data_IF_791729591894
#
_entry.id   IF_791729591894
#
_cell.length_a   1.000
_cell.length_b   1.000
_cell.length_c   1.000
_cell.angle_alpha   90.00
_cell.angle_beta   90.00
_cell.angle_gamma   90.00
#
_symmetry.space_group_name_H-M   'P 1'
#
loop_
_entity.id
_entity.type
_entity.pdbx_description
1 polymer ?
#
# COMPACT_ATOMS: atom_id res chain seq x y z
N UNK A 1 -16.36 -6.17 -2.16
CA UNK A 1 -17.22 -6.84 -0.96
C UNK A 1 -16.95 -7.39 -0.22
N UNK A 2 -16.42 -9.34 -0.54
CA UNK A 2 -15.87 -9.76 0.15
C UNK A 2 -14.66 -9.50 1.08
N UNK A 3 -13.61 -8.77 0.66
CA UNK A 3 -12.17 -8.10 1.32
C UNK A 3 -12.77 -7.08 2.21
N UNK A 4 -14.24 -6.74 2.32
CA UNK A 4 -14.47 -5.41 3.44
C UNK A 4 -15.97 -5.71 3.67
N UNK A 5 -16.17 -7.06 4.03
CA UNK A 5 -17.42 -7.64 4.53
C UNK A 5 -17.32 -6.93 6.10
N UNK A 6 -18.52 -6.34 6.96
CA UNK A 6 -18.42 -5.79 8.11
C UNK A 6 -19.15 -6.70 8.54
N UNK A 7 -19.27 -7.47 8.78
CA UNK A 7 -19.83 -8.35 9.39
C UNK A 7 -18.74 -10.05 10.15
N UNK A 8 -17.64 -9.52 9.19
CA UNK A 8 -17.01 -10.27 9.56
C UNK A 8 -15.47 -9.67 10.80
N UNK A 9 -15.16 -10.21 11.49
CA UNK A 9 -14.46 -9.20 12.41
C UNK A 9 -12.84 -9.46 11.89
N UNK A 10 -12.02 -9.94 11.23
CA UNK A 10 -10.84 -10.12 10.73
C UNK A 10 -10.86 -10.32 9.56
N UNK A 11 -9.85 -9.43 8.51
CA UNK A 11 -9.42 -9.24 7.51
C UNK A 11 -9.31 -10.46 6.94
N UNK A 12 -10.65 -10.86 5.31
CA UNK A 12 -10.25 -12.08 4.72
C UNK A 12 -8.62 -12.01 3.98
N UNK A 13 -7.35 -12.20 4.22
CA UNK A 13 -6.42 -11.98 3.77
C UNK A 13 -6.49 -12.37 2.35
N UNK A 14 -6.58 -13.84 2.34
CA UNK A 14 -7.17 -14.62 0.81
C UNK A 14 -8.34 -13.63 -0.17
N UNK A 15 -8.88 -12.68 0.28
CA UNK A 15 -9.81 -11.89 -0.28
C UNK A 15 -9.13 -10.97 -1.08
N UNK A 16 -8.42 -10.32 0.22
CA UNK A 16 -7.37 -9.21 0.03
C UNK A 16 -6.37 -9.33 -1.21
N UNK A 17 -5.55 -10.55 -1.37
CA UNK A 17 -4.43 -10.82 -2.23
C UNK A 17 -5.20 -10.83 -3.43
N UNK A 18 -6.75 -11.85 -3.59
CA UNK A 18 -6.82 -12.16 -5.00
C UNK A 18 -7.19 -10.26 -5.43
N UNK A 19 -8.37 -9.87 -4.70
CA UNK A 19 -8.31 -8.11 -5.26
C UNK A 19 -6.92 -7.18 -5.65
N UNK A 20 -5.62 -7.57 -4.87
CA UNK A 20 -4.68 -7.26 -5.53
C UNK A 20 -4.10 -7.96 -7.21
N UNK A 21 -4.50 -9.11 -7.19
CA UNK A 21 -4.13 -9.85 -8.52
C UNK A 21 -4.83 -9.56 -9.21
N UNK A 22 -6.23 -9.49 -9.26
CA UNK A 22 -7.20 -8.63 -10.01
C UNK A 22 -7.04 -7.50 -10.61
N UNK A 23 -6.65 -6.51 -9.83
CA UNK A 23 -6.17 -5.29 -10.40
C UNK A 23 -5.06 -5.41 -10.97
N UNK A 24 -4.34 -6.53 -11.03
CA UNK A 24 -2.79 -6.63 -11.49
C UNK A 24 -3.29 -7.26 -12.51
N UNK A 25 -4.21 -7.93 -12.68
CA UNK A 25 -4.59 -9.05 -14.67
C UNK A 25 -5.32 -8.07 -15.11
N UNK A 26 -6.40 -7.37 -14.87
CA UNK A 26 -7.00 -6.12 -15.41
C UNK A 26 -6.41 -5.18 -15.97
N UNK A 27 -6.78 -4.92 -17.25
CA UNK A 27 -6.30 -3.68 -18.11
C UNK A 27 -6.67 -2.55 -17.52
N UNK A 28 -8.20 -2.01 -16.64
CA UNK A 28 -8.50 -1.34 -15.99
C UNK A 28 -8.90 -1.47 -14.61
N UNK A 29 -7.94 -2.43 -14.16
CA UNK A 29 -8.18 -2.57 -12.77
C UNK A 29 -6.98 -1.97 -11.67
N UNK A 30 -6.66 -1.11 -12.31
CA UNK A 30 -5.53 0.31 -11.43
C UNK A 30 -6.35 1.43 -11.91
N UNK A 31 -7.03 1.55 -12.86
CA UNK A 31 -8.04 2.97 -12.76
C UNK A 31 -9.40 2.61 -12.02
N UNK A 32 -9.97 1.21 -11.79
CA UNK A 32 -11.50 1.40 -11.13
C UNK A 32 -10.93 0.93 -9.89
N UNK A 33 -10.34 0.38 -9.06
CA UNK A 33 -10.08 -0.28 -8.05
C UNK A 33 -10.18 0.56 -7.30
N UNK A 34 -9.34 1.95 -7.58
CA UNK A 34 -9.30 3.07 -6.17
C UNK A 34 -11.03 3.62 -6.46
N UNK A 35 -11.20 3.80 -7.34
CA UNK A 35 -12.94 4.30 -7.13
C UNK A 35 -13.75 3.24 -6.12
N UNK A 36 -13.55 1.69 -6.21
CA UNK A 36 -14.30 1.40 -5.22
C UNK A 36 -14.13 1.59 -4.15
N UNK A 37 -12.48 1.59 -3.92
CA UNK A 37 -12.00 1.10 -2.49
C UNK A 37 -12.43 2.77 -1.99
N UNK A 38 -12.28 3.81 -2.77
CA UNK A 38 -12.71 5.13 -2.41
C UNK A 38 -14.63 5.13 -1.21
N UNK A 39 -15.34 4.62 -2.62
CA UNK A 39 -16.78 4.10 -1.58
C UNK A 39 -16.27 3.60 -0.85
N UNK A 40 -15.76 2.37 -0.36
CA UNK A 40 -15.96 1.31 0.54
C UNK A 40 -15.58 2.44 2.02
N UNK A 41 -14.16 3.01 1.63
CA UNK A 41 -13.43 3.96 2.62
C UNK A 41 -14.77 4.70 3.72
N UNK A 42 -15.54 5.69 2.84
CA UNK A 42 -16.49 6.28 2.91
C UNK A 42 -17.51 5.76 3.71
N UNK A 43 -17.50 4.07 4.04
CA UNK A 43 -18.70 3.59 4.59
C UNK A 43 -18.76 3.68 6.00
N UNK A 44 -20.55 4.59 6.11
CA UNK A 44 -20.48 4.57 7.77
C UNK A 44 -20.33 3.30 8.62
N UNK A 45 -20.23 2.31 8.30
CA UNK A 45 -20.21 1.09 8.94
C UNK A 45 -18.06 1.06 9.30
N UNK A 46 -17.65 1.29 10.48
CA UNK A 46 -16.70 1.48 10.68
C UNK A 46 -15.55 -0.01 10.43
N UNK A 47 -16.15 -1.00 10.54
CA UNK A 47 -15.33 -2.14 10.11
C UNK A 47 -15.17 -2.07 8.46
N UNK A 48 -16.17 -2.28 7.78
CA UNK A 48 -16.05 -1.97 6.05
C UNK A 48 -14.99 -0.69 5.76
N UNK A 49 -15.10 0.41 6.62
CA UNK A 49 -14.26 1.37 6.06
C UNK A 49 -12.78 0.94 6.12
N UNK A 50 -12.49 0.19 7.40
CA UNK A 50 -10.76 -0.44 8.17
C UNK A 50 -10.28 -1.22 7.02
N UNK A 51 -11.30 -2.44 6.57
CA UNK A 51 -10.97 -3.33 5.67
C UNK A 51 -10.49 -2.43 4.47
N UNK A 52 -11.49 -1.80 4.09
CA UNK A 52 -11.08 -1.08 2.32
C UNK A 52 -9.56 -0.48 2.77
N UNK A 53 -9.29 0.02 4.14
CA UNK A 53 -8.02 0.48 3.75
C UNK A 53 -7.19 -0.20 4.27
N UNK A 54 -6.92 -1.26 4.54
CA UNK A 54 -6.16 -2.09 4.66
C UNK A 54 -6.27 -2.93 3.16
N UNK A 55 -7.05 -3.00 2.17
CA UNK A 55 -6.87 -3.70 1.13
C UNK A 55 -6.51 -2.17 0.43
N UNK A 56 -7.02 -1.25 0.54
CA UNK A 56 -5.37 0.38 -0.26
C UNK A 56 -4.15 -0.23 0.03
N UNK A 57 -4.12 0.00 1.42
CA UNK A 57 -2.21 -0.33 1.91
C UNK A 57 -2.18 -1.72 1.20
N UNK A 58 -2.59 -2.67 1.09
CA UNK A 58 -1.82 -4.00 0.48
C UNK A 58 -1.75 -3.59 -1.28
N UNK A 59 -2.94 -2.95 -1.82
CA UNK A 59 -2.97 -2.52 -3.43
C UNK A 59 -1.80 -1.48 -3.07
N UNK A 60 -1.49 -0.99 -2.78
CA UNK A 60 -0.10 -0.20 -3.01
C UNK A 60 1.18 -0.77 -2.78
N UNK A 61 1.33 -1.85 -2.01
CA UNK A 61 2.14 -2.62 -1.70
C UNK A 61 2.60 -3.81 -3.00
N UNK A 62 2.00 -3.65 -3.81
CA UNK A 62 1.52 -4.79 -4.66
C UNK A 62 1.34 -4.71 -5.81
N UNK A 63 0.50 -3.40 -6.46
CA UNK A 63 0.26 -3.05 -7.34
C UNK A 63 0.59 -2.17 -8.51
N UNK A 64 1.80 -1.65 -7.85
CA UNK A 64 2.79 -1.08 -8.34
C UNK A 64 2.57 0.04 -9.08
N UNK A 65 3.17 0.55 -9.88
CA UNK A 65 3.30 2.27 -10.65
C UNK A 65 2.09 2.94 -11.06
N UNK A 66 1.11 1.57 -12.02
CA UNK A 66 -0.18 1.97 -12.65
C UNK A 66 -1.17 2.76 -11.37
N UNK A 67 -1.13 1.73 -10.20
CA UNK A 67 -1.97 1.84 -9.32
C UNK A 67 -1.35 3.18 -8.70
N UNK A 68 -0.57 3.48 -7.99
CA UNK A 68 -0.05 4.54 -7.43
C UNK A 68 -0.21 6.06 -8.32
N UNK A 69 0.14 6.00 -9.56
CA UNK A 69 -0.52 6.85 -10.63
C UNK A 69 -1.69 7.63 -10.03
N UNK A 70 -3.10 6.76 -9.96
CA UNK A 70 -4.54 6.75 -9.55
C UNK A 70 -4.54 7.08 -8.34
N UNK A 71 -3.98 6.79 -7.26
CA UNK A 71 -4.05 7.50 -6.18
C UNK A 71 -3.09 8.42 -5.74
N UNK A 72 -2.18 9.23 -6.74
CA UNK A 72 -1.79 10.00 -6.64
C UNK A 72 -2.68 11.12 -7.13
N UNK A 73 -3.84 11.28 -7.84
CA UNK A 73 -4.52 12.03 -8.69
C UNK A 73 -5.53 12.80 -7.26
N UNK A 74 -5.48 14.10 -7.50
CA UNK A 74 -6.44 14.69 -6.83
C UNK A 74 -8.32 13.80 -6.60
N UNK A 75 -8.49 13.54 -8.09
CA UNK A 75 -9.91 12.17 -8.02
C UNK A 75 -10.07 11.94 -6.66
N UNK A 76 -8.87 11.30 -6.53
CA UNK A 76 -9.08 9.88 -5.31
C UNK A 76 -8.49 10.74 -4.15
N UNK A 77 -7.52 11.40 -3.89
CA UNK A 77 -7.23 11.82 -2.74
C UNK A 77 -8.32 13.01 -2.43
N UNK A 78 -9.10 13.78 -3.33
CA UNK A 78 -10.10 14.44 -2.49
C UNK A 78 -11.17 13.17 -2.11
N UNK A 79 -11.48 11.83 -2.58
CA UNK A 79 -12.12 10.94 -1.44
C UNK A 79 -11.92 11.22 -0.26
N UNK A 80 -10.64 10.62 0.19
CA UNK A 80 -9.99 10.70 1.40
C UNK A 80 -10.27 11.86 2.05
N UNK A 81 -9.71 12.93 1.58
CA UNK A 81 -10.13 13.94 2.19
C UNK A 81 -11.48 14.17 2.83
N UNK A 82 -12.70 14.24 2.06
CA UNK A 82 -14.05 13.97 2.48
C UNK A 82 -13.96 13.16 3.98
N UNK A 83 -13.66 11.95 4.35
CA UNK A 83 -13.45 11.59 5.39
C UNK A 83 -12.82 12.02 6.29
N UNK A 84 -11.85 12.72 6.19
CA UNK A 84 -11.40 13.79 7.28
C UNK A 84 -12.42 14.88 7.71
N UNK A 85 -12.63 15.33 6.82
CA UNK A 85 -13.07 16.89 6.60
C UNK A 85 -14.15 17.41 7.14
N UNK A 86 -14.59 17.76 8.13
CA UNK A 86 -16.31 17.73 9.11
C UNK A 86 -17.50 18.50 7.95
N UNK A 87 -17.01 19.24 6.88
CA UNK A 87 -17.49 19.35 5.81
C UNK A 87 -18.44 18.44 5.25
N UNK A 88 -18.18 17.46 5.03
CA UNK A 88 -18.58 15.95 4.00
C UNK A 88 -18.49 15.22 5.04
N UNK A 89 -17.66 13.95 4.87
CA UNK A 89 -17.76 12.88 5.73
C UNK A 89 -17.43 12.81 7.46
N UNK A 90 -16.36 13.81 7.73
CA UNK A 90 -15.63 13.64 8.78
C UNK A 90 -16.46 13.77 10.41
N UNK A 91 -17.75 14.21 10.01
CA UNK A 91 -18.54 14.34 11.11
C UNK A 91 -18.94 13.04 11.49
N UNK A 92 -19.01 12.46 10.95
CA UNK A 92 -19.73 10.73 10.88
C UNK A 92 -18.80 9.95 11.11
N UNK A 93 -17.75 10.03 10.26
CA UNK A 93 -16.14 8.88 10.43
C UNK A 93 -15.95 8.81 11.82
N UNK A 94 -15.72 7.78 12.16
CA UNK A 94 -15.00 7.34 13.37
C UNK A 94 -13.41 7.97 13.75
N UNK A 95 -13.09 8.25 14.57
CA UNK A 95 -11.58 8.71 15.11
C UNK A 95 -10.80 7.75 14.45
N UNK A 96 -10.99 6.46 14.71
CA UNK A 96 -10.19 5.73 14.20
C UNK A 96 -9.70 5.31 12.83
N UNK A 97 -10.90 5.43 11.82
CA UNK A 97 -10.62 5.49 10.84
C UNK A 97 -9.87 7.19 10.44
N UNK A 98 -10.38 8.05 10.39
CA UNK A 98 -9.77 8.99 10.78
C UNK A 98 -8.36 9.23 10.83
N UNK A 99 -7.86 9.03 11.70
CA UNK A 99 -6.32 8.30 12.40
C UNK A 99 -6.00 7.52 11.06
N UNK A 100 -6.66 6.32 10.55
CA UNK A 100 -5.73 5.64 9.82
C UNK A 100 -5.82 6.14 8.12
N UNK A 101 -6.98 6.79 7.60
CA UNK A 101 -6.40 7.88 6.55
C UNK A 101 -5.33 8.63 6.76
N UNK A 102 -5.33 9.52 8.08
CA UNK A 102 -4.25 10.67 8.15
C UNK A 102 -2.93 9.68 8.31
N UNK A 103 -2.84 8.71 8.95
CA UNK A 103 -1.41 7.42 8.59
C UNK A 103 -1.15 7.54 7.36
N UNK A 104 -2.43 6.92 6.16
CA UNK A 104 -1.77 6.44 4.59
C UNK A 104 -1.18 7.68 4.25
N UNK A 105 -2.04 8.67 4.33
CA UNK A 105 -1.78 9.94 3.50
C UNK A 105 -0.44 10.53 4.15
N UNK A 106 0.13 10.78 4.49
CA UNK A 106 1.00 10.43 5.85
C UNK A 106 2.39 9.88 5.28
N UNK A 107 2.29 8.61 5.46
CA UNK A 107 3.01 7.59 4.49
C UNK A 107 3.33 7.78 3.20
N UNK A 108 2.46 8.23 2.38
CA UNK A 108 2.80 8.12 1.00
C UNK A 108 3.40 9.86 0.83
N UNK A 109 3.39 10.86 1.21
CA UNK A 109 3.87 11.96 1.71
C UNK A 109 5.57 11.34 1.83
N UNK A 110 6.04 10.31 2.69
CA UNK A 110 7.22 9.77 2.90
C UNK A 110 7.68 8.77 1.33
N UNK A 111 6.74 8.03 1.00
CA UNK A 111 6.92 7.01 0.13
C UNK A 111 6.79 7.70 -1.13
N UNK A 112 6.32 8.71 -1.53
CA UNK A 112 6.23 9.04 -2.73
C UNK A 112 6.53 10.35 -3.04
N UNK A 113 7.61 11.27 -2.28
CA UNK A 113 8.15 12.54 -2.48
C UNK A 113 8.03 13.12 -3.72
N UNK A 114 8.29 12.45 -4.49
CA UNK A 114 7.77 13.21 -5.95
C UNK A 114 6.35 13.56 -6.03
N UNK A 115 5.38 13.26 -5.85
CA UNK A 115 3.88 13.24 -6.05
C UNK A 115 3.58 14.76 -4.92
N UNK A 116 3.90 15.61 -5.68
CA UNK A 116 3.40 16.66 -5.34
C UNK A 116 1.85 16.98 -5.13
N UNK A 117 0.95 16.04 -5.40
CA UNK A 117 -0.41 16.33 -4.70
C UNK A 117 -0.42 15.80 -4.17
N UNK A 118 -0.04 14.84 -3.58
CA UNK A 118 0.27 13.87 -2.26
C UNK A 118 0.50 14.68 -1.17
N UNK A 119 1.81 15.73 -1.39
CA UNK A 119 2.14 16.67 -0.68
C UNK A 119 1.49 17.60 -0.13
N UNK A 120 0.80 18.29 -1.43
CA UNK A 120 -0.13 19.37 -0.89
C UNK A 120 -1.72 19.11 -0.03
N UNK A 121 -2.56 18.16 -0.52
CA UNK A 121 -3.37 17.62 0.15
C UNK A 121 -2.90 17.21 1.28
N UNK A 122 -2.10 16.78 1.56
CA UNK A 122 -1.81 16.33 3.13
C UNK A 122 -1.05 17.76 4.25
N UNK A 123 -1.08 18.92 3.11
CA UNK A 123 -0.29 20.41 3.78
C UNK A 123 -1.67 21.36 4.10
N UNK A 124 -2.49 21.34 2.78
CA UNK A 124 -3.79 21.65 3.45
C UNK A 124 -4.63 20.98 4.62
N UNK A 125 -4.82 20.26 4.44
CA UNK A 125 -5.62 19.18 5.61
C UNK A 125 -4.29 19.34 7.19
N UNK A 126 -3.01 19.82 7.21
CA UNK A 126 -2.56 20.67 7.91
C UNK A 126 -2.71 21.98 8.75
N UNK A 127 -3.29 23.04 7.20
CA UNK A 127 -3.42 24.66 7.18
C UNK A 127 -4.81 24.16 7.76
N UNK A 128 -5.66 22.95 7.67
CA UNK A 128 -6.81 23.60 8.12
C UNK A 128 -7.01 23.54 9.61
N UNK A 129 -6.63 23.01 9.99
CA UNK A 129 -6.44 22.37 11.33
C UNK A 129 -7.32 20.94 11.83
N UNK A 130 -7.34 20.75 10.38
CA UNK A 130 -7.73 18.95 10.19
C UNK A 130 -6.98 18.01 10.78
N UNK A 131 -5.30 17.91 10.36
CA UNK A 131 -5.02 17.25 10.90
C UNK A 131 -3.33 18.12 11.88
N UNK A 132 -3.84 18.03 13.42
CA UNK A 132 -3.19 18.66 13.91
C UNK A 132 -1.20 18.53 13.99
N UNK A 133 -1.00 17.04 14.58
CA UNK A 133 0.21 16.92 14.36
C UNK A 133 0.25 15.54 13.44
N UNK A 134 1.73 15.40 13.01
CA UNK A 134 2.65 13.99 12.11
C UNK A 134 2.20 12.90 12.84
N UNK A 135 1.54 11.74 12.54
CA UNK A 135 1.39 10.70 12.98
C UNK A 135 2.77 9.75 13.29
N UNK A 136 2.65 9.29 13.76
CA UNK A 136 3.85 8.33 14.77
C UNK A 136 4.18 7.16 14.03
N UNK A 137 4.32 6.85 12.91
CA UNK A 137 4.27 5.81 12.05
C UNK A 137 5.58 4.99 12.60
N UNK A 138 4.75 3.73 12.46
CA UNK A 138 6.06 2.25 12.68
C UNK A 138 7.29 2.32 12.02
N UNK A 139 8.33 1.88 12.26
CA UNK A 139 9.72 2.34 11.03
C UNK A 139 9.28 1.43 10.02
N UNK A 140 8.65 0.33 9.98
CA UNK A 140 8.07 -0.78 8.83
C UNK A 140 7.11 -0.05 7.64
N UNK A 141 6.17 1.01 8.28
CA UNK A 141 5.55 1.67 7.30
C UNK A 141 6.38 3.38 7.00
N UNK A 142 7.19 3.46 7.32
CA UNK A 142 8.30 4.43 7.09
C UNK A 142 8.79 4.45 5.65
N UNK A 143 9.56 3.17 5.34
CA UNK A 143 10.13 2.11 3.95
C UNK A 143 8.52 2.33 3.13
N UNK A 144 9.23 2.43 1.34
CA UNK A 144 8.46 2.90 0.65
C UNK A 144 8.07 1.43 0.14
N UNK A 145 6.91 0.81 -0.60
CA UNK A 145 6.29 -0.37 -0.99
C UNK A 145 7.87 -0.71 -1.57
N UNK A 146 8.01 -2.13 -1.42
CA UNK A 146 9.29 -2.77 -2.42
C UNK A 146 8.68 -3.00 -4.08
N UNK A 147 9.78 -2.16 -4.43
CA UNK A 147 9.36 -1.81 -6.26
C UNK A 147 9.28 -3.14 -6.40
N UNK A 148 8.35 -3.24 -7.48
CA UNK A 148 7.62 -4.49 -7.69
C UNK A 148 8.59 -5.40 -8.64
N UNK A 149 8.51 -6.01 -7.90
CA UNK A 149 10.06 -6.87 -8.60
C UNK A 149 10.00 -7.53 -10.00
N UNK A 150 10.61 -7.54 -10.75
CA UNK A 150 10.08 -7.54 -12.21
C UNK A 150 9.45 -9.03 -11.98
N UNK A 151 8.52 -9.36 -13.10
CA UNK A 151 7.98 -11.06 -12.96
C UNK A 151 8.94 -11.90 -13.87
N UNK A 152 10.20 -11.16 -14.27
CA UNK A 152 11.22 -12.15 -14.90
C UNK A 152 12.28 -11.73 -14.09
N UNK A 153 12.56 -11.81 -12.53
CA UNK A 153 13.72 -12.34 -12.00
C UNK A 153 14.35 -13.55 -12.15
N UNK A 154 15.21 -13.58 -12.38
CA UNK A 154 16.10 -14.86 -12.77
C UNK A 154 15.80 -15.76 -11.55
N UNK A 155 15.83 -15.55 -10.66
CA UNK A 155 15.25 -16.38 -9.58
C UNK A 155 13.61 -16.96 -9.20
N UNK A 156 12.86 -16.37 -9.53
CA UNK A 156 11.16 -17.13 -10.05
C UNK A 156 11.37 -17.96 -11.05
N UNK A 157 12.42 -17.39 -12.09
CA UNK A 157 12.05 -18.82 -13.34
C UNK A 157 13.51 -19.55 -13.06
N UNK A 158 14.61 -19.66 -12.45
CA UNK A 158 15.10 -20.48 -12.15
C UNK A 158 15.82 -21.35 -10.59
N UNK A 159 14.92 -22.27 -10.36
CA UNK A 159 14.12 -22.65 -9.58
C UNK A 159 14.97 -23.49 -8.37
N UNK A 160 16.42 -23.64 -9.09
CA UNK A 160 17.61 -24.17 -8.31
C UNK A 160 18.28 -22.75 -7.96
N UNK A 161 18.31 -22.03 -8.79
CA UNK A 161 19.40 -20.68 -8.20
C UNK A 161 18.37 -20.28 -6.67
N UNK A 162 17.05 -20.59 -6.52
CA UNK A 162 16.33 -20.13 -5.36
C UNK A 162 16.93 -20.82 -4.58
N UNK A 163 16.91 -22.16 -4.44
CA UNK A 163 17.33 -23.43 -3.51
C UNK A 163 18.48 -22.98 -3.62
N UNK A 164 19.51 -23.12 -4.04
CA UNK A 164 21.33 -22.59 -4.09
C UNK A 164 21.20 -21.70 -3.38
N UNK A 165 20.93 -20.88 -3.78
CA UNK A 165 20.51 -19.05 -2.94
C UNK A 165 20.18 -19.18 -1.07
N UNK A 166 19.03 -20.19 -0.96
CA UNK A 166 18.62 -20.17 1.11
C UNK A 166 19.36 -21.03 0.84
N UNK A 167 20.30 -22.29 0.32
CA UNK A 167 20.92 -22.83 1.12
C UNK A 167 22.36 -22.19 1.23
N UNK A 168 22.85 -21.41 0.74
CA UNK A 168 23.96 -20.53 0.63
C UNK A 168 23.88 -19.37 1.75
N UNK A 169 22.87 -18.80 1.95
CA UNK A 169 22.00 -17.85 3.39
C UNK A 169 22.14 -18.45 4.45
N UNK A 170 21.89 -19.71 4.41
CA UNK A 170 21.61 -20.65 5.71
C UNK A 170 23.07 -21.20 6.39
N UNK A 171 24.07 -21.12 5.35
CA UNK A 171 25.20 -21.57 6.39
C UNK A 171 25.81 -20.75 6.96
N UNK A 172 26.40 -21.18 8.03
CA UNK A 172 27.87 -20.70 8.85
C UNK A 172 29.12 -20.73 8.62
N UNK A 173 29.18 -20.88 7.53
CA UNK A 173 30.45 -20.51 6.72
C UNK A 173 30.65 -19.62 6.02
N UNK A 174 31.58 -18.52 5.77
CA UNK A 174 32.44 -17.38 5.49
C UNK A 174 32.12 -17.75 3.71
N UNK A 175 32.64 -18.74 3.61
CA UNK A 175 32.69 -19.24 1.60
C UNK A 175 30.85 -19.10 1.40
N UNK A 176 29.84 -19.82 1.70
CA UNK A 176 29.00 -20.09 1.12
C UNK A 176 28.12 -17.96 1.36
N UNK A 177 28.51 -17.54 2.15
CA UNK A 177 27.82 -16.32 2.82
C UNK A 177 28.68 -15.43 1.84
N UNK A 178 29.42 -15.47 1.07
CA UNK A 178 30.46 -14.96 0.27
C UNK A 178 29.88 -15.48 -1.34
N UNK A 179 29.83 -16.44 -1.36
CA UNK A 179 29.53 -16.90 -2.66
C UNK A 179 27.36 -16.32 -2.72
N UNK A 180 26.63 -16.72 -1.46
CA UNK A 180 25.38 -16.05 -1.46
C UNK A 180 25.30 -14.60 -2.25
N UNK A 181 26.44 -13.39 -1.52
CA UNK A 181 26.69 -12.38 -1.62
C UNK A 181 27.01 -11.87 -3.20
N UNK A 182 27.66 -12.37 -4.38
CA UNK A 182 27.97 -12.63 -5.62
C UNK A 182 26.65 -13.03 -6.00
N UNK A 183 26.03 -14.16 -5.99
CA UNK A 183 25.15 -14.60 -6.45
C UNK A 183 23.97 -13.55 -6.60
N UNK A 184 23.69 -13.06 -5.28
CA UNK A 184 22.71 -12.07 -5.34
C UNK A 184 23.30 -10.35 -6.64
N UNK A 185 24.95 -10.06 -6.36
CA UNK A 185 25.34 -8.72 -7.19
C UNK A 185 25.09 -9.49 -8.72
N UNK A 186 25.42 -10.92 -9.24
CA UNK A 186 25.16 -11.00 -9.93
C UNK A 186 23.63 -10.40 -10.91
N UNK A 187 22.72 -11.18 -9.97
CA UNK A 187 21.43 -10.87 -10.34
C UNK A 187 20.53 -9.55 -10.83
N UNK A 188 21.48 -8.67 -9.64
CA UNK A 188 20.83 -6.97 -9.46
C UNK A 188 22.24 -6.41 -10.80
N UNK A 189 22.65 -6.93 -11.19
CA UNK A 189 23.84 -6.21 -12.45
C UNK A 189 23.01 -6.26 -14.07
N UNK A 190 22.05 -7.06 -14.33
CA UNK A 190 21.64 -7.29 -15.73
C UNK A 190 20.27 -6.55 -15.57
#
# INVERSE_FOLDING_TARGET
>A
DKATDPSVAEESWECVQRFCEQVNADADGPSLAPRLLAHKIQSPQEAEALHALTVLETCVNNCGERFHNEIAKFRFLNELIKVLSPKYHGAWSSEKVKSRVTEIIFSWTVWFPQEVKIRDAYQMLKKQGIVKEDPKLPEDKILPPPSPRPQNSIFDTDEEKSKLLARLLRSSHAEDLQAANRLIKSVIRE
#
